data_IF_623896043972
#
_entry.id   IF_623896043972
#
_cell.length_a   1.000
_cell.length_b   1.000
_cell.length_c   1.000
_cell.angle_alpha   90.00
_cell.angle_beta   90.00
_cell.angle_gamma   90.00
#
_symmetry.space_group_name_H-M   'P 1'
#
loop_
_entity.id
_entity.type
_entity.pdbx_description
1 polymer ?
#
# COMPACT_ATOMS: atom_id res chain seq x y z
N UNK A 1 11.45 -14.75 -16.47
CA UNK A 1 10.46 -13.42 -15.63
C UNK A 1 11.50 -12.71 -16.64
N UNK A 2 11.51 -11.90 -17.42
CA UNK A 2 12.34 -10.92 -18.52
C UNK A 2 12.45 -9.67 -18.34
N UNK A 3 13.71 -9.10 -18.37
CA UNK A 3 13.77 -7.84 -17.93
C UNK A 3 13.46 -6.43 -17.70
N UNK A 4 12.84 -6.84 -18.97
CA UNK A 4 11.27 -5.68 -19.64
C UNK A 4 10.74 -5.41 -18.65
N UNK A 5 10.11 -6.77 -18.07
CA UNK A 5 8.83 -6.55 -17.07
C UNK A 5 9.40 -5.79 -16.02
N UNK A 6 10.69 -5.75 -15.36
CA UNK A 6 10.86 -4.88 -14.25
C UNK A 6 11.13 -3.38 -14.48
N UNK A 7 11.91 -3.49 -15.74
CA UNK A 7 12.57 -1.92 -16.41
C UNK A 7 10.91 -0.62 -16.59
N UNK A 8 9.76 -1.55 -17.30
CA UNK A 8 8.53 -1.45 -17.13
C UNK A 8 7.95 -1.12 -15.46
N UNK A 9 8.04 -1.45 -15.06
CA UNK A 9 7.55 -1.87 -13.06
C UNK A 9 8.27 -0.92 -13.09
N UNK A 10 9.33 -0.32 -13.03
CA UNK A 10 10.79 0.64 -12.45
C UNK A 10 9.73 2.14 -12.86
N UNK A 11 9.48 1.89 -14.43
CA UNK A 11 9.59 3.21 -15.15
C UNK A 11 7.76 3.62 -14.25
N UNK A 12 6.84 2.59 -14.41
CA UNK A 12 5.71 3.07 -13.67
C UNK A 12 6.07 3.49 -12.34
N UNK A 13 6.51 3.18 -11.34
CA UNK A 13 6.79 3.30 -10.16
C UNK A 13 7.29 4.88 -10.05
N UNK A 14 8.58 5.54 -10.97
CA UNK A 14 9.29 6.75 -10.88
C UNK A 14 7.71 7.58 -11.71
N UNK A 15 7.54 7.16 -12.35
CA UNK A 15 6.34 8.31 -13.31
C UNK A 15 5.35 8.41 -12.22
N UNK A 16 5.08 7.47 -10.83
CA UNK A 16 3.87 8.18 -9.65
C UNK A 16 4.22 8.66 -8.73
N UNK A 17 5.95 8.26 -8.91
CA UNK A 17 5.92 8.86 -7.58
C UNK A 17 6.84 10.39 -7.34
N UNK A 18 6.97 10.23 -8.92
CA UNK A 18 7.82 12.28 -9.62
C UNK A 18 7.07 13.27 -9.69
N UNK A 19 5.69 12.90 -10.00
CA UNK A 19 4.36 13.41 -10.04
C UNK A 19 4.28 14.49 -9.09
N UNK A 20 4.58 14.44 -7.98
CA UNK A 20 4.50 15.44 -7.09
C UNK A 20 5.97 16.24 -6.39
N UNK A 21 6.22 17.26 -6.59
CA UNK A 21 7.22 18.02 -6.65
C UNK A 21 8.37 17.94 -5.62
N UNK A 22 7.85 17.40 -3.93
CA UNK A 22 8.12 16.60 -2.97
C UNK A 22 8.55 15.26 -2.65
N UNK A 23 8.15 14.49 -3.73
CA UNK A 23 8.16 13.16 -3.87
C UNK A 23 6.73 12.92 -2.88
N UNK A 24 6.35 11.03 -2.90
CA UNK A 24 5.74 10.93 -1.85
C UNK A 24 5.53 11.25 -0.21
N UNK A 25 5.49 11.96 0.24
CA UNK A 25 5.19 12.36 1.86
C UNK A 25 4.78 11.32 2.13
N UNK A 26 5.43 10.02 2.07
CA UNK A 26 4.84 8.90 3.45
C UNK A 26 5.53 9.02 4.18
N UNK A 27 4.67 8.56 5.46
CA UNK A 27 5.41 8.34 7.16
C UNK A 27 5.76 6.65 6.69
N UNK A 28 6.85 6.60 7.73
CA UNK A 28 7.13 5.21 7.69
C UNK A 28 5.82 4.69 9.00
N UNK A 29 5.37 3.74 8.53
CA UNK A 29 4.60 3.19 9.69
C UNK A 29 4.82 1.47 9.97
N UNK A 30 5.70 1.40 11.15
CA UNK A 30 6.39 0.09 12.14
C UNK A 30 4.82 -0.57 13.11
N UNK A 31 4.47 -1.34 12.78
CA UNK A 31 3.52 -1.99 13.92
C UNK A 31 3.79 -3.86 13.66
N UNK A 32 3.74 -4.22 15.36
CA UNK A 32 3.27 -5.62 15.28
C UNK A 32 1.83 -5.64 15.38
N UNK A 33 1.25 -6.63 14.81
CA UNK A 33 -0.27 -7.25 14.62
C UNK A 33 -0.54 -8.73 15.41
N UNK A 34 -1.46 -8.97 15.58
CA UNK A 34 -1.94 -10.57 15.93
C UNK A 34 -1.47 -11.50 14.61
N UNK A 35 -1.69 -12.67 14.85
CA UNK A 35 -1.28 -13.66 13.45
C UNK A 35 -2.78 -13.54 13.05
N UNK A 36 -4.02 -13.62 13.80
CA UNK A 36 -5.21 -13.48 13.11
C UNK A 36 -5.28 -11.85 12.11
N UNK A 37 -5.07 -10.82 12.49
CA UNK A 37 -5.18 -9.28 11.84
C UNK A 37 -4.25 -9.44 10.81
N UNK A 38 -3.05 -10.38 10.72
CA UNK A 38 -2.12 -10.38 9.53
C UNK A 38 -2.83 -11.56 8.32
N UNK A 39 -3.99 -12.71 8.96
CA UNK A 39 -4.22 -13.61 7.96
C UNK A 39 -5.24 -12.69 7.24
N UNK A 40 -6.01 -11.47 7.87
CA UNK A 40 -6.88 -10.88 7.22
C UNK A 40 -6.76 -9.51 6.27
N UNK A 41 -5.15 -9.63 6.40
CA UNK A 41 -5.01 -8.50 5.53
C UNK A 41 -4.25 -9.04 4.78
N UNK A 42 -3.84 -10.34 4.48
CA UNK A 42 -3.17 -11.08 3.30
C UNK A 42 -4.65 -11.49 2.32
N UNK A 43 -5.88 -11.87 3.05
CA UNK A 43 -6.75 -12.37 2.80
C UNK A 43 -7.41 -10.99 1.96
N UNK A 44 -7.51 -9.94 2.63
CA UNK A 44 -7.85 -8.39 1.76
C UNK A 44 -7.02 -8.31 0.45
N UNK A 45 -6.05 -8.48 0.90
CA UNK A 45 -5.10 -8.00 0.03
C UNK A 45 -5.76 -9.05 -1.57
N UNK A 46 -5.59 -10.72 -1.49
CA UNK A 46 -6.21 -11.38 -2.17
C UNK A 46 -6.97 -11.37 -3.34
N UNK A 47 -7.93 -10.33 -1.78
CA UNK A 47 -9.77 -10.56 -2.60
C UNK A 47 -9.98 -9.52 -3.59
N UNK A 48 -9.27 -7.87 -3.17
CA UNK A 48 -9.61 -7.17 -3.71
C UNK A 48 -8.22 -6.45 -4.45
N UNK A 49 -7.01 -7.16 -4.62
CA UNK A 49 -6.10 -7.30 -5.66
C UNK A 49 -5.14 -5.62 -5.35
N UNK A 50 -5.75 -5.22 -3.84
CA UNK A 50 -4.64 -3.76 -3.36
C UNK A 50 -3.35 -4.51 -2.64
N UNK A 51 -2.55 -3.31 -2.42
CA UNK A 51 -1.42 -3.63 -1.71
C UNK A 51 -1.66 -3.43 -0.42
N UNK A 52 -0.85 -3.95 0.47
CA UNK A 52 -0.87 -3.77 1.97
C UNK A 52 -1.13 -2.25 2.36
N UNK A 53 -0.20 -1.57 1.69
CA UNK A 53 0.04 -0.35 2.40
C UNK A 53 -1.95 0.35 1.70
N UNK A 54 -2.55 0.12 0.45
CA UNK A 54 -3.92 0.81 0.32
C UNK A 54 -4.60 0.11 1.08
N UNK A 55 -4.80 -1.37 1.64
CA UNK A 55 -5.38 -2.34 2.34
C UNK A 55 -5.58 -1.16 4.09
N UNK A 56 -4.09 -0.60 4.62
CA UNK A 56 -3.72 -0.47 5.88
C UNK A 56 -4.26 1.47 5.73
N UNK A 57 -4.19 2.14 4.50
CA UNK A 57 -4.55 3.13 4.21
C UNK A 57 -6.13 3.11 4.69
N UNK A 58 -6.73 2.28 3.84
CA UNK A 58 -7.87 2.49 3.66
C UNK A 58 -8.79 2.22 5.00
N UNK A 59 -8.40 1.43 5.85
CA UNK A 59 -8.81 0.81 6.92
C UNK A 59 -8.85 1.72 8.00
N UNK A 60 -7.56 2.95 8.10
CA UNK A 60 -7.40 3.94 9.06
C UNK A 60 -8.55 4.95 8.53
N UNK A 61 -8.72 5.63 6.96
CA UNK A 61 -9.29 6.52 6.72
C UNK A 61 -10.84 6.13 7.03
N UNK A 62 -11.55 4.48 7.12
CA UNK A 62 -13.03 4.42 7.86
C UNK A 62 -12.65 4.76 9.11
N UNK A 63 -12.09 4.43 10.04
CA UNK A 63 -11.85 4.14 11.13
C UNK A 63 -11.80 5.81 11.69
N UNK A 64 -10.98 7.08 11.36
CA UNK A 64 -10.89 7.98 11.42
C UNK A 64 -12.91 8.74 11.32
N UNK A 65 -13.37 8.45 10.28
CA UNK A 65 -14.70 8.71 9.88
C UNK A 65 -15.58 7.99 11.15
N UNK A 66 -15.16 7.22 11.58
CA UNK A 66 -16.03 6.44 12.94
C UNK A 66 -15.96 7.08 14.34
N UNK A 67 -14.90 7.94 13.98
CA UNK A 67 -14.36 8.34 15.98
C UNK A 67 -14.48 9.76 15.81
N UNK A 68 -14.91 10.80 14.72
CA UNK A 68 -15.63 11.99 14.23
C UNK A 68 -16.74 12.13 14.46
#
# INVERSE_FOLDING_TARGET
>A
MSAESNRERQKRWRERTLKESDGPQLTRLQVYIELEAAADLEQIVRKTGWTKRVAIETAIKKLARDVD
#
